data_IF_566854605147
#
_entry.id   IF_566854605147
#
_cell.length_a   1.000
_cell.length_b   1.000
_cell.length_c   1.000
_cell.angle_alpha   90.00
_cell.angle_beta   90.00
_cell.angle_gamma   90.00
#
_symmetry.space_group_name_H-M   'P 1'
#
loop_
_entity.id
_entity.type
_entity.pdbx_description
1 polymer ?
#
# COMPACT_ATOMS: atom_id res chain seq x y z
N UNK A 1 -22.53 17.41 14.97
CA UNK A 1 -22.76 17.60 16.16
C UNK A 1 -22.44 18.38 17.36
N UNK A 2 -23.00 18.10 18.28
CA UNK A 2 -23.54 19.80 19.07
C UNK A 2 -23.06 20.15 20.22
N UNK A 3 -22.83 21.06 20.89
CA UNK A 3 -22.26 21.87 22.25
C UNK A 3 -22.28 20.62 23.18
N UNK A 4 -21.62 19.83 24.00
CA UNK A 4 -21.17 19.04 24.91
C UNK A 4 -20.81 17.81 24.77
N UNK A 5 -21.10 17.42 23.75
CA UNK A 5 -20.60 16.04 23.27
C UNK A 5 -19.39 15.44 22.97
N UNK A 6 -18.44 14.33 22.91
CA UNK A 6 -17.59 14.08 23.00
C UNK A 6 -17.15 13.86 21.09
N UNK A 7 -15.88 14.71 20.93
CA UNK A 7 -15.62 15.30 19.59
C UNK A 7 -14.94 13.78 18.63
N UNK A 8 -15.07 12.65 19.32
CA UNK A 8 -14.62 11.12 18.42
C UNK A 8 -15.56 11.39 16.99
N UNK A 9 -16.69 11.28 16.94
CA UNK A 9 -17.71 11.31 15.68
C UNK A 9 -16.83 12.22 15.15
N UNK A 10 -16.82 13.59 15.33
CA UNK A 10 -16.15 14.51 13.99
C UNK A 10 -14.57 14.25 13.77
N UNK A 11 -14.15 13.61 14.59
CA UNK A 11 -12.69 13.23 14.29
C UNK A 11 -12.21 12.37 12.94
N UNK A 12 -13.44 10.84 13.83
CA UNK A 12 -13.81 9.76 12.53
C UNK A 12 -14.41 10.37 11.03
N UNK A 13 -15.38 11.12 11.14
CA UNK A 13 -15.59 11.75 9.75
C UNK A 13 -15.12 12.67 9.40
N UNK A 14 -13.91 13.46 10.00
CA UNK A 14 -13.02 14.26 8.84
C UNK A 14 -11.69 13.34 8.42
N UNK A 15 -11.14 12.21 9.22
CA UNK A 15 -10.37 11.89 9.09
C UNK A 15 -10.57 10.46 8.12
N UNK A 16 -11.91 9.92 7.60
CA UNK A 16 -12.47 9.00 7.09
C UNK A 16 -12.69 9.90 5.42
N UNK A 17 -13.22 11.13 5.47
CA UNK A 17 -13.41 11.78 4.53
C UNK A 17 -11.91 12.25 3.60
N UNK A 18 -10.94 12.67 4.52
CA UNK A 18 -9.28 12.50 3.71
C UNK A 18 -9.35 11.51 3.17
N UNK A 19 -9.50 10.33 4.12
CA UNK A 19 -8.63 9.05 3.52
C UNK A 19 -9.33 8.80 1.97
N UNK A 20 -10.94 8.67 2.69
CA UNK A 20 -11.67 8.71 1.15
C UNK A 20 -10.81 9.55 -0.13
N UNK A 21 -10.55 10.48 0.37
CA UNK A 21 -10.18 11.78 -1.25
C UNK A 21 -8.81 11.52 -1.49
N UNK A 22 -7.87 11.08 -0.34
CA UNK A 22 -6.67 10.64 -0.92
C UNK A 22 -6.74 8.97 -1.27
N UNK A 23 -7.68 8.39 -1.10
CA UNK A 23 -7.84 7.26 -2.26
C UNK A 23 -8.45 6.84 -3.47
N UNK A 24 -9.01 8.22 -3.29
CA UNK A 24 -9.69 8.03 -4.77
C UNK A 24 -8.57 9.11 -5.75
N UNK A 25 -7.93 9.51 -5.26
CA UNK A 25 -6.87 10.53 -5.99
C UNK A 25 -5.74 9.52 -6.17
N UNK A 26 -5.86 8.44 -5.73
CA UNK A 26 -4.13 7.50 -5.59
C UNK A 26 -5.39 5.97 -6.95
N UNK A 27 -6.32 6.24 -6.74
CA UNK A 27 -6.99 5.59 -7.62
C UNK A 27 -6.53 5.97 -9.29
N UNK A 28 -6.98 7.53 -8.97
CA UNK A 28 -7.04 7.90 -10.56
C UNK A 28 -6.07 8.06 -11.11
N UNK A 29 -4.49 7.74 -10.15
CA UNK A 29 -3.36 8.21 -10.86
C UNK A 29 -3.02 6.86 -11.23
N UNK A 30 -3.64 5.29 -10.18
CA UNK A 30 -3.19 4.07 -11.04
C UNK A 30 -3.97 4.24 -12.42
N UNK A 31 -5.45 4.70 -12.50
CA UNK A 31 -5.99 4.84 -13.54
C UNK A 31 -5.08 5.10 -14.64
N UNK A 32 -5.08 6.13 -14.87
CA UNK A 32 -3.95 6.99 -15.52
C UNK A 32 -2.92 6.52 -16.13
N UNK A 33 -2.20 6.23 -15.37
CA UNK A 33 -0.57 6.29 -15.76
C UNK A 33 -0.05 4.75 -15.03
N UNK A 34 -0.73 3.95 -14.14
CA UNK A 34 -0.73 2.54 -13.71
C UNK A 34 -0.27 2.15 -15.24
N UNK A 35 0.83 1.02 -15.06
CA UNK A 35 1.22 0.19 -15.83
C UNK A 35 1.02 -0.89 -15.37
N UNK A 36 0.18 -1.49 -14.35
CA UNK A 36 0.06 -2.47 -12.96
C UNK A 36 1.75 -3.13 -12.83
N UNK A 37 2.61 -1.98 -12.87
CA UNK A 37 4.02 -2.69 -12.62
C UNK A 37 4.06 -1.32 -11.08
N UNK A 38 5.41 -2.05 -10.70
CA UNK A 38 5.77 -1.17 -9.24
C UNK A 38 6.35 0.33 -9.83
N UNK A 39 5.82 1.08 -9.35
CA UNK A 39 6.40 2.49 -9.73
C UNK A 39 7.37 2.84 -9.37
N UNK A 40 7.96 4.12 -9.61
CA UNK A 40 8.98 4.32 -9.63
C UNK A 40 9.03 5.09 -7.74
N UNK A 41 10.06 4.84 -7.22
CA UNK A 41 10.50 5.24 -6.10
C UNK A 41 9.70 6.93 -5.70
N UNK A 42 9.87 7.99 -6.39
CA UNK A 42 9.86 9.32 -6.42
C UNK A 42 7.96 9.32 -6.47
N UNK A 43 7.73 8.47 -6.84
CA UNK A 43 5.90 8.53 -6.98
C UNK A 43 4.83 7.96 -6.57
N UNK A 44 5.80 6.83 -5.68
CA UNK A 44 5.40 5.25 -5.08
C UNK A 44 4.09 5.84 -4.62
N UNK A 45 4.31 6.95 -3.74
CA UNK A 45 2.68 7.23 -2.47
C UNK A 45 1.57 7.81 -3.36
N UNK A 46 1.79 8.31 -4.58
CA UNK A 46 1.06 8.78 -4.98
C UNK A 46 -0.51 7.54 -5.96
N UNK A 47 0.34 6.18 -5.91
CA UNK A 47 -0.24 5.26 -6.17
C UNK A 47 -0.51 4.53 -4.53
N UNK A 48 -0.01 4.12 -3.84
CA UNK A 48 0.31 3.23 -2.80
C UNK A 48 -1.38 3.15 -1.89
N UNK A 49 -2.01 3.77 -1.76
CA UNK A 49 -3.42 3.64 -1.16
C UNK A 49 -4.78 2.93 -2.16
N UNK A 50 -4.47 2.95 -3.19
CA UNK A 50 -4.69 2.24 -4.28
C UNK A 50 -4.13 1.07 -4.82
N UNK A 51 -3.09 1.12 -4.76
CA UNK A 51 -2.32 0.05 -5.49
C UNK A 51 -1.06 0.08 -4.65
N UNK A 52 -0.03 -0.99 -3.73
CA UNK A 52 0.85 -1.25 -3.60
C UNK A 52 1.86 -1.98 -3.90
N UNK A 53 3.00 -2.17 -3.70
CA UNK A 53 3.55 -3.19 -4.56
C UNK A 53 5.22 -3.26 -3.54
N UNK A 54 5.83 -4.68 -3.54
CA UNK A 54 6.80 -4.69 -2.65
C UNK A 54 7.63 -5.48 -3.29
N UNK A 55 9.45 -5.25 -2.99
CA UNK A 55 10.09 -6.23 -3.88
C UNK A 55 10.71 -5.18 -5.10
N UNK A 56 11.51 -6.32 -5.91
CA UNK A 56 12.40 -5.85 -7.41
C UNK A 56 11.79 -6.54 -8.32
N UNK A 57 11.84 -6.57 -9.48
CA UNK A 57 11.35 -7.20 -10.84
C UNK A 57 12.52 -7.86 -11.11
N UNK A 58 12.53 -9.24 -11.95
CA UNK A 58 13.54 -9.80 -11.68
C UNK A 58 14.17 -9.04 -13.00
N UNK A 59 15.54 -9.77 -13.05
CA UNK A 59 16.66 -8.85 -14.27
C UNK A 59 16.08 -10.12 -15.62
N UNK A 60 15.55 -9.34 -16.48
CA UNK A 60 15.22 -10.12 -17.85
C UNK A 60 13.88 -9.30 -18.71
N UNK A 61 13.32 -9.74 -19.53
CA UNK A 61 12.32 -8.75 -20.81
C UNK A 61 11.30 -9.77 -20.43
N UNK A 62 10.62 -8.89 -19.41
CA UNK A 62 9.46 -8.42 -19.32
C UNK A 62 9.62 -8.30 -17.52
N UNK A 63 8.67 -7.12 -17.16
CA UNK A 63 8.39 -6.74 -15.70
C UNK A 63 7.12 -7.13 -15.38
N UNK A 64 6.75 -8.22 -14.38
CA UNK A 64 5.61 -8.57 -13.96
C UNK A 64 5.31 -8.04 -12.63
N UNK A 65 3.66 -8.30 -12.44
CA UNK A 65 3.48 -8.08 -10.91
C UNK A 65 3.41 -9.58 -9.90
N UNK A 66 3.36 -10.40 -11.21
CA UNK A 66 3.85 -11.67 -10.37
C UNK A 66 4.88 -12.02 -9.79
N UNK A 67 6.02 -11.10 -10.57
CA UNK A 67 7.42 -11.65 -9.82
C UNK A 67 7.87 -10.39 -8.25
N UNK A 68 7.03 -9.96 -8.23
CA UNK A 68 7.39 -8.27 -6.96
C UNK A 68 6.64 -9.93 -5.70
N UNK A 69 7.54 -9.39 -4.31
CA UNK A 69 7.09 -10.14 -3.40
C UNK A 69 6.13 -9.96 -3.08
N UNK A 70 5.11 -8.97 -2.85
CA UNK A 70 4.22 -8.51 -2.83
C UNK A 70 3.02 -7.81 -3.40
N UNK A 71 1.99 -7.78 -4.03
CA UNK A 71 1.21 -6.65 -4.47
C UNK A 71 -0.01 -6.81 -3.68
N UNK A 72 -0.53 -5.77 -3.79
CA UNK A 72 -1.98 -5.49 -3.24
C UNK A 72 -2.80 -4.43 -3.78
N UNK A 73 -4.15 -4.46 -4.70
CA UNK A 73 -5.05 -3.73 -4.52
C UNK A 73 -6.22 -3.76 -3.40
N UNK A 74 -6.03 -1.94 -3.52
CA UNK A 74 -7.00 -1.80 -1.73
C UNK A 74 -7.85 -1.13 -2.35
N UNK A 75 -9.49 -1.82 -1.79
CA UNK A 75 -10.55 -0.74 -1.70
C UNK A 75 -10.31 0.54 -0.86
N UNK A 76 -11.32 1.46 -0.81
CA UNK A 76 -11.17 2.68 0.04
C UNK A 76 -11.60 2.43 1.66
N UNK A 77 -10.06 2.90 1.91
CA UNK A 77 -9.90 2.58 3.75
C UNK A 77 -10.69 3.03 4.60
N UNK A 78 -11.41 2.75 5.77
CA UNK A 78 -12.55 3.19 6.91
C UNK A 78 -11.42 3.15 7.95
N UNK A 79 -11.37 4.12 8.66
CA UNK A 79 -10.90 4.54 10.09
C UNK A 79 -12.11 4.66 11.14
N UNK A 80 -12.28 3.63 12.21
CA UNK A 80 -13.60 3.39 13.27
C UNK A 80 -12.64 3.53 14.68
N UNK A 81 -12.94 4.48 15.40
CA UNK A 81 -12.80 4.99 16.67
C UNK A 81 -13.60 3.82 17.72
N UNK A 82 -12.97 2.69 18.19
CA UNK A 82 -13.26 2.04 19.11
C UNK A 82 -13.90 2.46 20.36
N UNK A 83 -12.89 3.48 21.43
CA UNK A 83 -12.96 4.30 21.76
C UNK A 83 -12.66 5.86 22.16
N UNK A 84 -12.42 6.42 22.85
CA UNK A 84 -11.89 7.78 23.12
C UNK A 84 -10.27 7.55 22.48
N UNK A 85 -9.51 6.50 22.40
CA UNK A 85 -8.06 6.43 22.63
C UNK A 85 -8.13 5.77 21.96
N UNK A 86 -8.83 4.44 21.41
CA UNK A 86 -8.28 3.71 20.28
C UNK A 86 -8.72 3.45 19.03
N UNK A 87 -8.21 3.85 17.71
CA UNK A 87 -8.66 3.91 16.19
C UNK A 87 -8.43 1.98 15.88
N UNK A 88 -9.51 1.80 14.98
CA UNK A 88 -8.89 0.78 14.06
C UNK A 88 -9.16 1.22 12.56
N UNK A 89 -8.05 1.66 11.96
CA UNK A 89 -7.34 1.38 10.40
C UNK A 89 -8.49 -0.12 9.37
N UNK A 90 -8.82 0.04 8.93
CA UNK A 90 -9.40 -1.08 7.97
C UNK A 90 -9.48 -0.85 6.91
N UNK A 91 -8.21 -1.65 6.40
CA UNK A 91 -7.84 -1.54 5.07
C UNK A 91 -8.12 -3.00 4.06
N UNK A 92 -8.85 -3.17 3.10
CA UNK A 92 -9.72 -3.66 2.56
C UNK A 92 -8.57 -3.90 1.36
N UNK A 93 -8.31 -4.99 0.99
CA UNK A 93 -7.67 -5.57 0.13
C UNK A 93 -9.02 -6.19 -0.86
N UNK A 94 -8.92 -6.11 -2.34
CA UNK A 94 -9.63 -6.37 -3.13
C UNK A 94 -8.74 -7.19 -3.96
N UNK A 95 -7.70 -7.53 -4.16
CA UNK A 95 -6.49 -7.80 -5.15
C UNK A 95 -5.41 -7.91 -4.00
N UNK A 96 -4.59 -9.80 -4.72
CA UNK A 96 -3.51 -9.69 -3.34
C UNK A 96 -2.52 -10.58 -4.28
N UNK A 97 -1.45 -10.23 -4.33
CA UNK A 97 -0.45 -11.34 -4.84
C UNK A 97 1.10 -11.61 -3.78
N UNK A 98 1.28 -12.44 -2.94
CA UNK A 98 2.40 -13.23 -2.11
C UNK A 98 3.00 -14.08 -2.51
N UNK A 99 4.21 -13.85 -3.14
CA UNK A 99 5.12 -14.70 -3.88
C UNK A 99 6.32 -15.24 -2.60
N UNK A 100 6.22 -16.54 -1.83
CA UNK A 100 6.32 -17.22 -1.39
C UNK A 100 7.87 -17.82 -1.92
N UNK A 101 8.46 -18.08 -2.77
CA UNK A 101 9.90 -18.24 -3.35
C UNK A 101 10.58 -16.93 -3.71
N UNK A 102 9.99 -15.95 -3.51
CA UNK A 102 10.81 -14.60 -3.69
C UNK A 102 12.28 -14.64 -2.73
N UNK A 103 11.87 -14.97 -1.70
CA UNK A 103 13.98 -15.45 -1.35
C UNK A 103 14.91 -16.31 -1.77
N UNK A 104 14.55 -17.20 -2.22
CA UNK A 104 14.35 -18.47 -3.31
C UNK A 104 15.26 -17.79 -3.92
N UNK A 105 14.59 -16.87 -5.04
CA UNK A 105 15.06 -16.88 -5.88
C UNK A 105 15.96 -15.51 -5.80
N UNK A 106 15.85 -14.72 -4.92
CA UNK A 106 17.21 -13.59 -4.75
C UNK A 106 18.18 -14.28 -4.35
N UNK A 107 18.22 -14.97 -3.73
CA UNK A 107 19.53 -16.32 -3.20
C UNK A 107 20.35 -16.57 -4.62
N UNK A 108 19.63 -17.02 -5.64
CA UNK A 108 20.17 -17.50 -6.83
C UNK A 108 20.62 -16.46 -7.68
N UNK A 109 20.27 -15.35 -7.24
CA UNK A 109 20.66 -13.88 -8.86
C UNK A 109 22.48 -14.05 -7.63
N UNK A 110 23.66 -14.23 -9.02
CA UNK A 110 24.62 -14.15 -8.66
C UNK A 110 25.50 -13.10 -8.71
N UNK A 111 24.60 -12.37 -7.64
CA UNK A 111 25.36 -10.54 -7.29
C UNK A 111 24.60 -9.87 -5.98
N UNK A 112 24.40 -10.72 -5.54
CA UNK A 112 24.21 -9.87 -4.12
C UNK A 112 24.68 -10.88 -3.07
N UNK A 113 26.28 -10.40 -3.01
CA UNK A 113 26.70 -10.89 -1.59
C UNK A 113 27.56 -9.50 -1.19
N UNK A 114 26.83 -8.63 -0.11
CA UNK A 114 26.95 -7.83 0.27
C UNK A 114 26.21 -7.68 1.61
N UNK A 115 26.61 -7.90 2.75
CA UNK A 115 26.80 -8.09 4.74
C UNK A 115 25.84 -6.75 5.10
N UNK A 116 25.32 -8.14 5.89
CA UNK A 116 24.69 -7.57 6.62
C UNK A 116 25.11 -6.70 7.78
N UNK A 117 25.35 -5.24 8.00
CA UNK A 117 25.64 -4.91 9.41
C UNK A 117 24.92 -4.54 10.05
N UNK A 118 24.44 -5.50 11.18
CA UNK A 118 23.52 -5.22 12.53
C UNK A 118 24.30 -4.12 13.09
N UNK A 119 23.74 -3.10 13.82
CA UNK A 119 23.44 -2.03 14.30
C UNK A 119 24.34 -0.77 14.14
#
# INVERSE_FOLDING_TARGET
MCYGENNAGHAVNYINAQLAALWQNSTHCVEQHGTHLKPEASYKYSFALAEYYYGKHRHGNQADAADMMFHARFGKPTLKFLCNHDAMLELVLEEGHYNIDYLKASELSPGNQYEISLI
#
